data_IF_350709368062
#
_entry.id   IF_350709368062
#
_cell.length_a   1.000
_cell.length_b   1.000
_cell.length_c   1.000
_cell.angle_alpha   90.00
_cell.angle_beta   90.00
_cell.angle_gamma   90.00
#
_symmetry.space_group_name_H-M   'P 1'
#
loop_
_entity.id
_entity.type
_entity.pdbx_description
1 polymer ?
#
# COMPACT_ATOMS: atom_id res chain seq x y z
N UNK A 1 10.35 16.30 3.40
CA UNK A 1 10.42 17.05 2.46
C UNK A 1 9.57 16.81 1.22
N UNK A 2 8.94 16.88 0.53
CA UNK A 2 8.68 16.62 -1.03
C UNK A 2 9.88 17.26 -1.83
N UNK A 3 10.58 16.85 -2.95
CA UNK A 3 11.28 17.61 -3.88
C UNK A 3 11.96 18.76 -3.62
N UNK A 4 11.89 19.29 -2.19
CA UNK A 4 12.65 20.60 -2.22
C UNK A 4 11.60 21.79 -2.46
N UNK A 5 10.55 21.47 -3.00
CA UNK A 5 9.47 22.51 -3.69
C UNK A 5 8.86 23.15 -2.26
N UNK A 6 9.10 24.68 -2.28
CA UNK A 6 8.13 25.61 -1.33
C UNK A 6 6.86 24.88 -0.41
N UNK A 7 6.46 24.91 0.88
CA UNK A 7 4.56 24.75 0.60
C UNK A 7 3.76 25.62 -0.11
N UNK A 8 4.26 26.49 -0.44
CA UNK A 8 3.13 27.39 -1.58
C UNK A 8 2.84 27.04 -2.55
N UNK A 9 4.06 26.69 -3.67
CA UNK A 9 3.92 25.36 -4.59
C UNK A 9 3.20 24.19 -4.73
N UNK A 10 3.88 23.75 -3.54
CA UNK A 10 2.65 22.30 -3.42
C UNK A 10 1.13 22.50 -2.67
N UNK A 11 0.88 23.49 -2.50
CA UNK A 11 -0.32 23.42 -2.09
C UNK A 11 -1.07 24.52 -3.21
N UNK A 12 -1.15 24.96 -4.48
CA UNK A 12 -1.23 25.77 -5.54
C UNK A 12 -1.55 24.08 -6.47
N UNK A 13 -0.16 23.26 -6.55
CA UNK A 13 -0.51 22.03 -7.02
C UNK A 13 -1.75 21.63 -6.90
N UNK A 14 -1.95 20.94 -5.53
CA UNK A 14 -2.92 20.53 -4.81
C UNK A 14 -4.23 21.34 -5.12
N UNK A 15 -4.10 22.19 -5.40
CA UNK A 15 -5.52 22.88 -5.41
C UNK A 15 -5.78 23.04 -7.05
N UNK A 16 -4.71 22.71 -7.75
CA UNK A 16 -5.03 23.19 -9.33
C UNK A 16 -5.63 21.37 -9.55
N UNK A 17 -5.04 20.00 -8.84
CA UNK A 17 -5.18 19.30 -9.19
C UNK A 17 -6.60 18.68 -8.51
N UNK A 18 -7.18 19.22 -7.59
CA UNK A 18 -8.48 18.92 -6.56
C UNK A 18 -9.58 19.77 -7.63
N UNK A 19 -9.16 21.14 -8.15
CA UNK A 19 -10.26 21.54 -8.84
C UNK A 19 -10.68 20.80 -10.18
N UNK A 20 -9.40 20.15 -10.68
CA UNK A 20 -9.30 19.46 -12.05
C UNK A 20 -10.10 17.98 -12.23
N UNK A 21 -9.90 17.68 -10.61
CA UNK A 21 -10.20 15.93 -10.24
C UNK A 21 -11.77 16.50 -10.00
N UNK A 22 -12.17 17.41 -9.33
CA UNK A 22 -13.43 18.23 -9.06
C UNK A 22 -14.69 17.77 -10.34
N UNK A 23 -14.38 18.06 -11.01
CA UNK A 23 -15.25 17.99 -12.48
C UNK A 23 -14.99 16.37 -13.09
N UNK A 24 -14.44 15.69 -12.85
CA UNK A 24 -14.67 13.83 -12.65
C UNK A 24 -15.85 13.49 -11.76
N UNK A 25 -15.69 14.18 -10.58
CA UNK A 25 -16.82 13.88 -10.29
C UNK A 25 -18.36 14.50 -9.98
N UNK A 26 -18.51 15.83 -10.72
CA UNK A 26 -19.84 16.54 -10.36
C UNK A 26 -20.15 16.04 -11.78
N UNK A 27 -21.47 15.80 -11.58
CA UNK A 27 -21.95 14.60 -12.54
C UNK A 27 -22.15 13.40 -12.67
N UNK A 28 -21.03 12.79 -12.30
CA UNK A 28 -20.57 11.33 -12.37
C UNK A 28 -21.22 10.95 -11.26
N UNK A 29 -22.05 10.03 -11.09
CA UNK A 29 -22.11 9.61 -9.72
C UNK A 29 -21.83 7.79 -9.62
N UNK A 30 -21.34 7.42 -10.87
CA UNK A 30 -20.43 6.54 -10.46
C UNK A 30 -19.35 6.20 -9.94
N UNK A 31 -18.54 7.42 -10.81
CA UNK A 31 -17.00 7.92 -10.64
C UNK A 31 -17.13 8.27 -8.51
N UNK A 32 -17.89 8.55 -8.30
CA UNK A 32 -18.37 9.20 -7.19
C UNK A 32 -18.45 7.93 -6.25
N UNK A 33 -19.29 7.27 -6.42
CA UNK A 33 -19.72 5.81 -5.84
C UNK A 33 -18.31 4.98 -6.05
N UNK A 34 -17.44 5.02 -6.96
CA UNK A 34 -16.05 4.50 -7.13
C UNK A 34 -14.90 5.12 -5.68
N UNK A 35 -15.43 6.16 -6.02
CA UNK A 35 -14.47 6.54 -5.05
C UNK A 35 -15.09 6.71 -3.44
N UNK A 36 -15.99 6.67 -3.16
CA UNK A 36 -16.97 6.22 -2.07
C UNK A 36 -16.58 4.47 -1.28
N UNK A 37 -16.44 3.62 -2.42
CA UNK A 37 -15.82 2.20 -2.24
C UNK A 37 -14.27 2.14 -2.36
N UNK A 38 -13.77 2.91 -2.81
CA UNK A 38 -12.17 2.78 -3.03
C UNK A 38 -11.38 3.68 -0.99
N UNK A 39 -12.23 4.77 -0.59
CA UNK A 39 -11.69 4.82 0.59
C UNK A 39 -11.38 3.98 2.03
N UNK A 40 -12.44 3.47 2.12
CA UNK A 40 -12.22 2.22 3.03
C UNK A 40 -11.40 1.33 2.70
N UNK A 41 -11.01 0.97 1.53
CA UNK A 41 -9.95 -0.44 0.93
C UNK A 41 -8.89 0.20 1.10
N UNK A 42 -8.70 1.68 0.86
CA UNK A 42 -7.18 2.28 0.77
C UNK A 42 -6.95 2.06 2.31
N UNK A 43 -7.59 2.93 3.28
CA UNK A 43 -7.59 3.09 4.23
C UNK A 43 -7.25 1.79 5.46
N UNK A 44 -7.89 0.82 4.78
CA UNK A 44 -7.46 -0.52 5.28
C UNK A 44 -6.16 -0.94 4.99
N UNK A 45 -6.17 -1.28 3.61
CA UNK A 45 -4.83 -1.24 3.05
C UNK A 45 -3.27 -0.36 3.73
N UNK A 46 -3.21 0.72 3.69
CA UNK A 46 -2.35 1.72 4.54
C UNK A 46 -2.17 1.47 5.76
N UNK A 47 -3.13 1.32 6.71
CA UNK A 47 -2.82 1.58 8.34
C UNK A 47 -2.26 -0.42 7.92
N UNK A 48 -2.95 -1.18 8.05
CA UNK A 48 -2.46 -2.42 7.95
C UNK A 48 -1.01 -2.38 7.57
N UNK A 49 -0.66 -2.28 6.38
CA UNK A 49 1.07 -1.96 6.07
C UNK A 49 1.79 -0.93 6.88
N UNK A 50 1.45 0.25 7.64
CA UNK A 50 1.87 0.93 8.41
C UNK A 50 2.45 0.00 9.63
N UNK A 51 1.02 -0.53 10.41
CA UNK A 51 0.88 -0.91 11.47
C UNK A 51 2.11 -1.95 11.20
N UNK A 52 2.16 -2.91 10.61
CA UNK A 52 2.86 -4.47 9.85
C UNK A 52 4.32 -3.76 10.10
N UNK A 53 5.02 -2.22 9.46
CA UNK A 53 6.45 -1.92 9.87
C UNK A 53 6.20 -1.59 11.60
N UNK A 54 5.39 -1.14 12.22
CA UNK A 54 5.54 -0.84 13.61
C UNK A 54 5.83 -2.22 14.43
N UNK A 55 4.93 -2.69 14.12
CA UNK A 55 4.74 -4.35 14.95
C UNK A 55 6.34 -5.27 14.58
N UNK A 56 6.66 -5.10 13.50
CA UNK A 56 7.75 -5.61 13.08
C UNK A 56 9.36 -5.12 13.89
N UNK A 57 9.29 -3.42 13.93
CA UNK A 57 10.30 -2.73 14.41
C UNK A 57 10.38 -3.40 15.94
N UNK A 58 9.00 -2.99 16.53
CA UNK A 58 9.04 -3.38 17.81
C UNK A 58 9.29 -4.97 18.18
N UNK A 59 8.92 -5.62 17.58
CA UNK A 59 9.05 -7.19 17.78
C UNK A 59 10.85 -7.47 17.74
N UNK A 60 11.45 -6.58 17.07
CA UNK A 60 12.87 -6.42 16.70
C UNK A 60 13.72 -5.51 17.94
N UNK A 61 13.19 -4.83 18.80
CA UNK A 61 13.77 -4.53 20.12
C UNK A 61 13.45 -2.78 19.72
N UNK A 62 13.14 -1.93 18.78
CA UNK A 62 12.87 -0.48 18.38
C UNK A 62 11.21 -0.35 18.80
N UNK A 63 11.51 0.09 20.09
CA UNK A 63 9.69 0.94 20.88
C UNK A 63 9.75 1.98 20.25
N UNK A 64 10.18 2.57 19.24
CA UNK A 64 10.00 4.15 18.77
C UNK A 64 8.73 3.96 18.19
N UNK A 65 7.66 3.04 17.17
CA UNK A 65 6.63 3.30 16.80
C UNK A 65 5.68 3.21 17.61
N UNK A 66 5.95 2.64 18.87
CA UNK A 66 5.03 2.31 19.98
C UNK A 66 5.17 3.63 20.74
N UNK A 67 6.11 4.13 20.77
CA UNK A 67 6.14 5.58 21.61
C UNK A 67 5.80 6.79 20.88
N UNK A 68 5.62 6.37 19.65
CA UNK A 68 4.76 7.80 18.65
C UNK A 68 3.02 7.02 18.31
N UNK A 69 3.14 5.93 19.35
CA UNK A 69 1.16 5.68 19.34
C UNK A 69 0.99 5.21 17.73
N UNK A 70 2.05 4.59 16.99
CA UNK A 70 1.97 4.03 15.59
C UNK A 70 1.63 2.71 15.49
N UNK A 71 1.78 2.01 16.97
CA UNK A 71 1.38 0.63 16.95
C UNK A 71 -0.01 0.60 17.39
N UNK A 72 -0.71 0.80 16.11
CA UNK A 72 -2.43 0.82 16.45
C UNK A 72 -2.77 0.46 14.78
N UNK A 73 -4.12 0.10 15.00
CA UNK A 73 -4.95 -0.43 13.95
C UNK A 73 -6.23 1.24 13.28
N UNK A 74 -5.76 2.12 14.49
CA UNK A 74 -6.16 3.50 13.99
C UNK A 74 -5.78 4.07 12.71
N UNK A 75 -6.95 4.27 11.20
CA UNK A 75 -6.36 4.21 10.38
C UNK A 75 -5.67 6.19 10.55
N UNK A 76 -6.28 6.75 11.54
CA UNK A 76 -6.10 8.43 11.48
C UNK A 76 -4.56 8.00 11.93
N UNK A 77 -4.11 7.46 12.76
CA UNK A 77 -2.51 7.60 13.27
C UNK A 77 -1.82 7.43 11.82
N UNK A 78 -2.39 6.60 10.76
CA UNK A 78 -1.44 6.45 9.90
C UNK A 78 -1.56 7.38 8.10
N UNK A 79 -2.45 8.46 8.28
CA UNK A 79 -2.77 9.08 7.75
C UNK A 79 -2.12 10.63 7.37
N UNK A 80 -1.16 10.91 6.27
CA UNK A 80 -0.82 11.91 5.72
C UNK A 80 -1.79 12.81 5.25
N UNK A 81 -2.04 14.09 5.94
CA UNK A 81 -2.91 14.98 5.31
C UNK A 81 -3.22 15.03 3.55
N UNK A 82 -1.86 15.48 2.98
CA UNK A 82 -1.46 15.72 2.22
C UNK A 82 -2.01 14.42 0.85
N UNK A 83 -0.70 13.66 1.35
CA UNK A 83 -1.23 12.32 0.76
C UNK A 83 -2.57 11.87 0.27
N UNK A 84 -3.41 11.71 1.59
CA UNK A 84 -5.16 11.46 1.64
C UNK A 84 -5.48 12.14 0.59
N UNK A 85 -5.25 13.63 0.47
CA UNK A 85 -6.25 14.63 -0.58
C UNK A 85 -6.02 14.15 -1.53
N UNK A 86 -4.41 13.91 -2.16
CA UNK A 86 -3.75 13.88 -3.28
C UNK A 86 -4.28 12.10 -3.55
N UNK A 87 -4.36 11.17 -3.00
CA UNK A 87 -4.79 10.02 -2.96
C UNK A 87 -6.69 10.14 -3.64
N UNK A 88 -7.69 10.80 -3.28
CA UNK A 88 -9.11 11.28 -3.08
C UNK A 88 -9.00 11.98 -4.97
N UNK A 89 -8.09 13.17 -4.62
CA UNK A 89 -8.26 13.96 -6.19
C UNK A 89 -7.19 13.07 -7.28
N UNK A 90 -5.96 13.15 -7.23
CA UNK A 90 -4.77 12.64 -8.40
C UNK A 90 -4.88 11.39 -8.14
N UNK A 91 -5.70 10.26 -7.76
CA UNK A 91 -5.81 8.78 -7.75
C UNK A 91 -4.39 8.17 -6.82
N UNK A 92 -3.43 8.68 -6.77
CA UNK A 92 -2.44 8.35 -5.84
C UNK A 92 -2.32 8.99 -4.60
N UNK A 93 -1.25 8.59 -3.83
CA UNK A 93 -1.51 9.52 -2.16
C UNK A 93 -0.34 8.05 -1.62
N UNK A 94 -0.40 8.79 -0.64
CA UNK A 94 0.92 8.35 0.30
C UNK A 94 0.14 8.43 2.17
N UNK A 95 0.71 7.03 2.67
CA UNK A 95 0.44 7.28 4.14
C UNK A 95 1.64 8.07 5.11
N UNK A 96 1.36 8.59 5.91
CA UNK A 96 2.12 8.81 7.32
C UNK A 96 3.42 7.84 7.47
N UNK A 97 4.62 8.07 7.08
CA UNK A 97 5.52 6.61 7.37
C UNK A 97 5.81 6.10 8.73
N UNK A 98 5.89 5.35 9.32
CA UNK A 98 6.59 4.64 10.40
C UNK A 98 7.98 5.61 10.61
N UNK A 99 8.77 6.12 11.64
CA UNK A 99 9.71 6.28 12.12
C UNK A 99 10.43 4.58 12.99
N UNK A 100 11.55 4.46 12.11
CA UNK A 100 12.32 3.55 12.86
C UNK A 100 13.60 3.93 13.26
N UNK A 101 14.32 3.60 14.42
CA UNK A 101 15.49 3.83 14.68
C UNK A 101 16.50 1.66 14.87
N UNK A 102 17.02 1.93 13.43
CA UNK A 102 17.96 0.83 13.65
C UNK A 102 18.91 0.17 14.80
N UNK A 103 19.63 1.13 15.37
CA UNK A 103 20.46 1.36 16.30
C UNK A 103 19.52 1.01 17.72
N UNK A 104 18.30 0.94 18.25
CA UNK A 104 17.37 -0.36 19.34
C UNK A 104 16.95 -1.33 18.84
N UNK A 105 17.36 -1.56 17.40
CA UNK A 105 17.07 -3.35 17.53
C UNK A 105 17.82 -4.00 18.45
N UNK A 106 17.39 -5.39 18.81
CA UNK A 106 18.64 -6.59 19.77
C UNK A 106 19.19 -6.75 18.68
N UNK A 107 20.88 -7.26 19.56
CA UNK A 107 22.05 -7.96 18.93
C UNK A 107 21.42 -8.88 18.09
N UNK A 108 20.55 -9.66 18.44
CA UNK A 108 20.67 -10.88 18.07
C UNK A 108 20.66 -10.44 16.06
N UNK A 109 20.28 -9.36 15.13
CA UNK A 109 20.08 -8.94 14.03
C UNK A 109 21.53 -7.43 13.98
N UNK A 110 21.82 -7.58 12.31
CA UNK A 110 22.44 -6.38 12.39
C UNK A 110 21.58 -5.56 11.73
N UNK A 111 21.63 -3.94 11.67
CA UNK A 111 20.45 -2.96 11.43
C UNK A 111 19.82 -3.37 10.43
N UNK A 112 21.05 -3.32 9.31
CA UNK A 112 20.35 -3.73 7.85
C UNK A 112 19.88 -4.77 7.69
N UNK A 113 19.84 -5.90 8.13
CA UNK A 113 19.02 -7.12 8.34
C UNK A 113 17.73 -6.52 8.75
N UNK A 114 17.66 -5.48 9.81
CA UNK A 114 16.65 -5.59 10.97
C UNK A 114 15.94 -4.33 9.88
N UNK A 115 16.07 -3.37 9.61
CA UNK A 115 15.49 -2.79 8.33
C UNK A 115 15.06 -3.26 7.16
N UNK A 116 15.75 -4.26 6.42
CA UNK A 116 14.87 -5.15 5.48
C UNK A 116 14.16 -6.16 5.66
N UNK A 117 13.90 -6.64 7.30
CA UNK A 117 12.94 -7.23 7.82
C UNK A 117 11.41 -6.40 8.39
N UNK A 118 11.82 -5.09 8.74
CA UNK A 118 11.06 -4.21 8.66
C UNK A 118 10.07 -3.77 7.38
N UNK A 119 10.91 -3.72 6.68
CA UNK A 119 10.55 -2.99 4.97
C UNK A 119 9.36 -4.21 4.33
N UNK A 120 10.22 -5.29 4.71
CA UNK A 120 8.96 -6.33 4.06
C UNK A 120 8.18 -6.75 4.69
N UNK A 121 7.56 -7.02 5.93
CA UNK A 121 7.02 -6.33 6.85
C UNK A 121 5.15 -5.88 6.08
N UNK A 122 5.20 -4.62 5.90
CA UNK A 122 4.36 -3.67 5.12
C UNK A 122 3.52 -4.63 3.86
N UNK A 123 4.26 -4.72 2.84
CA UNK A 123 4.27 -5.50 1.54
C UNK A 123 3.62 -6.72 1.90
N UNK A 124 4.31 -7.24 2.91
CA UNK A 124 3.69 -9.42 3.02
C UNK A 124 2.34 -9.09 3.85
N UNK A 125 1.87 -8.18 5.08
CA UNK A 125 0.63 -7.86 5.69
C UNK A 125 -0.30 -7.50 4.13
N UNK A 126 -0.02 -6.63 3.27
CA UNK A 126 -0.75 -6.27 1.95
C UNK A 126 -1.44 -7.97 1.39
N UNK A 127 -0.21 -8.50 1.20
CA UNK A 127 -0.62 -9.66 0.36
C UNK A 127 -1.02 -10.55 1.19
N UNK A 128 -1.13 -10.93 2.76
CA UNK A 128 -1.62 -11.22 3.34
C UNK A 128 -3.70 -10.82 3.47
N UNK A 129 -3.38 -9.76 3.52
CA UNK A 129 -4.92 -9.00 3.55
C UNK A 129 -5.63 -9.28 2.10
N UNK A 130 -5.04 -9.01 1.32
CA UNK A 130 -5.90 -9.36 0.26
C UNK A 130 -5.59 -11.25 -0.44
N UNK A 131 -5.42 -12.29 0.60
CA UNK A 131 -5.28 -13.94 0.54
C UNK A 131 -7.00 -13.44 1.45
N UNK A 132 -7.03 -12.85 2.77
CA UNK A 132 -7.93 -12.61 3.56
C UNK A 132 -9.32 -12.30 3.06
N UNK A 133 -9.19 -11.03 2.17
CA UNK A 133 -10.38 -10.80 1.65
C UNK A 133 -11.14 -11.50 0.20
N UNK A 134 -9.86 -12.43 -0.66
CA UNK A 134 -10.25 -13.13 -1.15
C UNK A 134 -10.86 -14.73 -0.82
N UNK A 135 -10.37 -14.60 0.15
CA UNK A 135 -10.97 -15.82 0.86
C UNK A 135 -12.69 -15.73 1.14
N UNK A 136 -12.42 -14.35 2.26
CA UNK A 136 -14.40 -14.21 2.15
C UNK A 136 -15.03 -13.80 0.57
N UNK A 137 -14.33 -13.37 -0.17
CA UNK A 137 -14.99 -12.75 -1.31
C UNK A 137 -15.40 -14.51 -1.86
N UNK A 138 -14.62 -15.43 -1.86
CA UNK A 138 -15.24 -16.69 -2.30
C UNK A 138 -16.08 -17.42 -1.63
N UNK A 139 -16.27 -16.96 -0.67
CA UNK A 139 -17.15 -17.89 0.83
C UNK A 139 -18.53 -17.22 0.57
N UNK A 140 -18.82 -15.86 -0.01
CA UNK A 140 -19.67 -15.03 -0.32
C UNK A 140 -20.58 -15.61 -1.56
N UNK A 141 -19.39 -15.45 -2.53
CA UNK A 141 -20.25 -16.20 -3.79
C UNK A 141 -20.54 -17.64 -3.81
N UNK A 142 -20.19 -18.46 -3.26
CA UNK A 142 -20.23 -20.28 -2.77
C UNK A 142 -21.39 -20.20 -1.95
N UNK A 143 -20.96 -20.08 -0.86
CA UNK A 143 -22.22 -19.92 -0.06
C UNK A 143 -23.62 -18.72 0.63
N UNK A 144 -23.45 -17.96 -0.37
CA UNK A 144 -25.00 -16.95 -0.63
C UNK A 144 -24.99 -16.47 -1.67
N UNK A 145 -25.32 -17.52 -2.75
CA UNK A 145 -25.68 -16.91 -3.66
C UNK A 145 -27.02 -16.17 -4.41
N UNK A 146 -28.02 -16.06 -3.13
CA UNK A 146 -28.97 -15.33 -3.68
C UNK A 146 -28.35 -13.78 -2.47
N UNK A 147 -27.59 -13.56 -2.27
CA UNK A 147 -26.75 -12.38 -1.74
C UNK A 147 -26.35 -11.58 -2.49
N UNK A 148 -25.87 -12.51 -3.24
CA UNK A 148 -24.87 -11.65 -4.81
C UNK A 148 -25.62 -10.54 -5.34
N UNK A 149 -27.12 -11.11 -5.93
CA UNK A 149 -27.80 -10.67 -6.51
C UNK A 149 -29.20 -9.38 -5.64
N UNK A 150 -28.32 -9.42 -4.67
CA UNK A 150 -29.11 -8.24 -3.64
C UNK A 150 -28.42 -7.02 -4.45
N UNK A 151 -29.02 -5.45 -4.21
CA UNK A 151 -27.64 -4.21 -4.19
C UNK A 151 -27.19 -4.25 -3.14
N UNK A 152 -27.24 -4.76 -1.65
CA UNK A 152 -26.31 -4.44 -0.08
C UNK A 152 -24.97 -5.82 -0.68
N UNK A 153 -25.40 -6.99 -1.49
CA UNK A 153 -24.61 -8.19 -2.29
C UNK A 153 -23.46 -7.46 -2.89
N UNK A 154 -23.77 -6.61 -4.26
CA UNK A 154 -23.35 -6.14 -4.96
C UNK A 154 -22.15 -5.13 -4.55
N UNK A 155 -22.57 -4.25 -3.60
CA UNK A 155 -22.10 -3.53 -2.69
C UNK A 155 -20.73 -4.24 -1.93
N UNK A 156 -20.93 -4.57 -1.21
CA UNK A 156 -20.22 -5.49 -0.88
C UNK A 156 -19.19 -6.27 -1.20
N UNK A 157 -19.39 -7.04 -2.53
CA UNK A 157 -18.49 -7.61 -2.93
C UNK A 157 -17.79 -6.84 -3.89
N UNK A 158 -18.24 -5.50 -4.25
CA UNK A 158 -17.28 -4.75 -5.56
C UNK A 158 -16.24 -3.77 -3.93
N UNK A 159 -16.59 -3.82 -2.93
CA UNK A 159 -15.85 -3.08 -2.17
C UNK A 159 -14.74 -4.49 -1.36
N UNK A 160 -15.24 -5.27 -1.44
CA UNK A 160 -13.91 -6.94 -1.48
C UNK A 160 -13.30 -6.71 -2.55
N UNK A 161 -13.81 -6.70 -3.55
CA UNK A 161 -13.21 -6.94 -4.67
C UNK A 161 -11.69 -5.33 -4.66
N UNK A 162 -12.19 -4.17 -4.74
CA UNK A 162 -11.54 -3.13 -4.94
C UNK A 162 -10.41 -3.38 -3.54
N UNK A 163 -10.81 -4.08 -2.27
CA UNK A 163 -9.76 -3.95 -1.00
C UNK A 163 -8.90 -4.77 -1.45
N UNK A 164 -9.00 -6.42 -2.68
CA UNK A 164 -8.11 -6.99 -2.73
C UNK A 164 -7.12 -6.22 -3.89
N UNK A 165 -7.96 -5.87 -4.55
CA UNK A 165 -7.00 -5.31 -5.40
C UNK A 165 -6.06 -4.27 -5.12
N UNK A 166 -6.00 -2.99 -4.28
CA UNK A 166 -5.53 -2.36 -3.92
C UNK A 166 -4.50 -2.68 -2.97
N UNK A 167 -5.09 -3.85 -2.12
CA UNK A 167 -3.53 -4.60 -0.97
C UNK A 167 -2.77 -5.25 -1.94
N UNK A 168 -3.13 -6.12 -3.42
CA UNK A 168 -1.97 -6.30 -4.18
C UNK A 168 -1.01 -5.33 -4.75
N UNK A 169 -1.95 -4.04 -5.54
CA UNK A 169 -1.29 -3.31 -6.01
C UNK A 169 -0.59 -2.11 -4.81
N UNK A 170 -0.84 -2.29 -3.80
CA UNK A 170 -0.26 -1.53 -2.87
C UNK A 170 1.91 -2.40 -2.68
N UNK A 171 1.34 -3.30 -2.11
CA UNK A 171 2.88 -4.52 -2.07
C UNK A 171 3.30 -4.84 -2.71
N UNK A 172 3.10 -4.98 -4.18
CA UNK A 172 3.75 -5.09 -5.48
C UNK A 172 4.40 -3.52 -5.54
N UNK A 173 3.98 -2.47 -5.68
CA UNK A 173 4.21 -0.80 -5.63
C UNK A 173 5.60 -1.36 -4.37
N UNK A 174 5.20 -1.24 -3.44
CA UNK A 174 5.97 -1.04 -2.28
C UNK A 174 7.21 -2.53 -2.72
N UNK A 175 7.00 -3.05 -3.01
CA UNK A 175 8.42 -4.24 -3.30
C UNK A 175 9.19 -3.71 -4.37
N UNK A 176 9.50 -2.56 -5.62
CA UNK A 176 10.02 -2.34 -6.30
C UNK A 176 11.08 -1.75 -5.83
N UNK A 177 12.09 -2.43 -6.16
CA UNK A 177 13.77 -1.99 -5.14
C UNK A 177 14.09 -1.29 -5.62
N UNK A 178 13.68 0.24 -5.72
CA UNK A 178 13.72 1.69 -5.91
C UNK A 178 13.66 2.99 -4.70
N UNK A 179 14.35 3.38 -4.30
CA UNK A 179 14.17 4.31 -3.23
C UNK A 179 12.83 5.30 -3.95
N UNK A 180 11.96 5.75 -2.96
CA UNK A 180 11.55 5.70 -1.65
C UNK A 180 11.01 4.62 -1.54
N UNK A 181 10.64 3.43 -2.17
CA UNK A 181 10.20 2.34 -1.72
C UNK A 181 10.32 1.28 -0.81
N UNK A 182 9.72 0.15 0.23
CA UNK A 182 10.35 -0.65 0.83
C UNK A 182 11.23 -1.65 0.19
N UNK A 183 10.73 -1.52 -0.78
CA UNK A 183 11.83 -2.78 -1.80
C UNK A 183 13.33 -2.26 -2.04
N UNK A 184 13.28 -0.94 -1.70
CA UNK A 184 14.79 -0.41 -1.85
C UNK A 184 15.71 -0.84 -0.44
N UNK A 185 15.00 -0.95 0.57
CA UNK A 185 15.57 -1.03 1.77
C UNK A 185 16.16 -2.72 2.10
N UNK A 186 15.27 -3.67 1.07
CA UNK A 186 15.20 -4.95 1.33
C UNK A 186 16.34 -4.94 0.49
N UNK A 187 16.47 -4.39 -0.90
CA UNK A 187 17.57 -4.94 -1.72
C UNK A 187 18.80 -4.35 -1.22
N UNK A 188 19.01 -3.16 -0.77
CA UNK A 188 19.66 -2.19 0.16
C UNK A 188 20.71 -3.63 1.23
N UNK A 189 20.15 -4.28 1.91
CA UNK A 189 20.50 -5.42 2.59
C UNK A 189 21.80 -6.23 1.99
N UNK A 190 21.18 -6.61 0.60
CA UNK A 190 22.43 -7.14 -0.57
C UNK A 190 23.46 -6.49 -1.22
N UNK A 191 23.09 -5.58 -1.42
CA UNK A 191 24.10 -4.80 -2.07
C UNK A 191 25.77 -4.14 -0.99
N UNK A 192 26.38 -3.95 -1.86
CA UNK A 192 27.85 -3.47 -1.23
C UNK A 192 27.49 -2.10 -0.71
N UNK A 193 28.60 -1.76 -0.09
CA UNK A 193 28.75 -0.22 0.30
C UNK A 193 28.56 0.74 -0.74
N UNK A 194 29.36 0.85 -1.57
CA UNK A 194 29.60 1.62 -3.12
C UNK A 194 28.47 1.68 -3.43
N UNK A 195 27.44 0.62 -3.70
CA UNK A 195 26.44 0.98 -4.22
C UNK A 195 24.69 1.12 -3.34
N UNK A 196 25.09 1.15 -2.42
CA UNK A 196 24.40 1.69 -1.33
C UNK A 196 24.54 2.97 -1.66
N UNK A 197 25.53 3.62 -1.15
CA UNK A 197 26.06 5.02 -1.51
C UNK A 197 25.46 5.68 -2.65
N UNK A 198 25.64 4.75 -4.07
CA UNK A 198 25.14 5.23 -4.94
C UNK A 198 23.82 5.59 -5.25
N UNK A 199 23.07 4.52 -4.98
CA UNK A 199 21.59 4.49 -4.79
C UNK A 199 21.31 6.01 -3.92
N UNK A 200 22.02 6.25 -2.79
CA UNK A 200 21.15 7.21 -1.77
C UNK A 200 21.42 8.59 -2.84
N UNK A 201 22.88 8.46 -3.53
CA UNK A 201 23.16 9.39 -3.80
C UNK A 201 22.54 10.07 -5.52
N UNK A 202 21.55 9.18 -6.11
CA UNK A 202 21.06 9.23 -7.01
C UNK A 202 19.23 9.10 -6.75
N UNK A 203 18.72 8.88 -5.52
CA UNK A 203 17.72 9.51 -4.67
C UNK A 203 16.65 9.57 -5.75
N UNK A 204 16.96 11.28 -6.20
CA UNK A 204 15.93 11.92 -6.75
C UNK A 204 15.78 11.16 -8.31
N UNK A 205 16.93 10.86 -8.87
CA UNK A 205 16.53 10.32 -10.01
C UNK A 205 15.59 8.93 -10.35
N UNK A 206 16.03 7.67 -9.47
CA UNK A 206 15.49 6.81 -8.97
C UNK A 206 14.16 6.84 -8.98
N UNK A 207 13.89 8.08 -8.07
CA UNK A 207 12.09 8.18 -7.70
C UNK A 207 11.38 8.77 -9.25
N UNK A 208 11.98 9.35 -9.74
CA UNK A 208 11.54 9.55 -11.18
C UNK A 208 11.22 8.55 -12.12
N UNK A 209 12.00 7.63 -12.08
CA UNK A 209 12.37 6.47 -12.54
C UNK A 209 11.20 5.83 -11.95
N UNK A 210 10.80 5.49 -10.88
CA UNK A 210 9.90 4.55 -10.48
C UNK A 210 8.34 5.33 -11.25
N UNK A 211 8.30 6.39 -11.08
CA UNK A 211 7.42 7.53 -11.53
C UNK A 211 6.82 7.12 -12.63
N UNK A 212 7.90 6.95 -13.91
CA UNK A 212 7.90 6.74 -14.71
C UNK A 212 7.62 5.29 -15.24
N UNK A 213 8.41 4.28 -14.54
CA UNK A 213 7.30 3.24 -14.93
C UNK A 213 6.02 2.71 -14.53
N UNK A 214 5.46 3.28 -13.64
CA UNK A 214 4.32 3.22 -12.89
C UNK A 214 3.38 3.91 -13.59
N UNK A 215 3.34 5.16 -14.28
CA UNK A 215 2.48 5.74 -15.14
C UNK A 215 2.66 5.28 -16.54
N UNK A 216 3.79 5.23 -16.37
CA UNK A 216 4.01 5.29 -18.55
C UNK A 216 3.83 3.80 -19.05
N UNK A 217 4.14 2.64 -17.82
CA UNK A 217 3.69 1.48 -18.65
C UNK A 217 2.87 0.52 -17.77
N UNK A 218 2.35 -0.67 -18.33
CA UNK A 218 1.30 -1.16 -17.32
C UNK A 218 1.70 -2.57 -16.70
N UNK A 219 3.11 -2.51 -16.61
CA UNK A 219 4.15 -3.30 -15.92
C UNK A 219 3.44 -3.40 -14.47
N UNK A 220 3.05 -2.75 -13.50
CA UNK A 220 2.61 -2.93 -12.68
C UNK A 220 0.99 -3.71 -12.69
N UNK A 221 0.40 -3.36 -13.16
CA UNK A 221 -1.20 -4.40 -13.97
C UNK A 221 -0.85 -5.53 -14.06
N UNK A 222 0.11 -5.76 -14.93
CA UNK A 222 0.23 -7.00 -15.16
C UNK A 222 0.82 -7.81 -13.89
N UNK A 223 2.10 -7.88 -13.36
CA UNK A 223 2.53 -7.74 -12.36
C UNK A 223 1.71 -8.16 -11.15
N UNK A 224 0.27 -7.57 -10.96
CA UNK A 224 -0.83 -7.60 -9.89
C UNK A 224 -1.71 -8.41 -10.35
N UNK A 225 -2.37 -8.77 -11.97
CA UNK A 225 -3.26 -9.62 -12.57
C UNK A 225 -2.80 -11.00 -12.43
N UNK A 226 -1.24 -11.44 -12.26
CA UNK A 226 -0.74 -12.90 -12.21
C UNK A 226 -0.79 -12.87 -10.86
N UNK A 227 -0.59 -12.34 -10.24
CA UNK A 227 -0.21 -12.42 -8.83
C UNK A 227 -2.11 -12.88 -8.42
N UNK A 228 -2.47 -11.98 -8.67
CA UNK A 228 -4.63 -12.19 -8.12
C UNK A 228 -5.00 -13.36 -9.13
N UNK A 229 -4.74 -13.89 -10.49
CA UNK A 229 -4.53 -15.29 -10.86
C UNK A 229 -3.97 -16.56 -9.94
N UNK A 230 -2.73 -16.09 -9.26
CA UNK A 230 -2.72 -17.15 -8.66
C UNK A 230 -3.27 -17.13 -7.31
N UNK A 231 -3.46 -16.32 -6.62
CA UNK A 231 -4.29 -16.29 -5.56
C UNK A 231 -5.50 -17.14 -6.04
N UNK A 232 -6.36 -16.70 -6.86
CA UNK A 232 -7.71 -16.95 -7.05
C UNK A 232 -7.80 -18.31 -7.58
N UNK A 233 -6.54 -18.72 -8.22
CA UNK A 233 -6.35 -19.92 -8.41
C UNK A 233 -6.48 -21.15 -7.09
N UNK A 234 -5.28 -21.10 -5.79
CA UNK A 234 -5.47 -21.59 -4.37
C UNK A 234 -6.41 -21.47 -3.80
N UNK A 235 -6.98 -20.37 -4.24
CA UNK A 235 -8.30 -19.95 -3.31
C UNK A 235 -9.61 -20.89 -3.74
N UNK A 236 -9.54 -20.80 -4.64
CA UNK A 236 -10.32 -21.76 -5.86
C UNK A 236 -9.91 -23.71 -5.36
N UNK A 237 -8.99 -23.92 -6.03
CA UNK A 237 -7.95 -25.17 -5.27
C UNK A 237 -8.80 -25.69 -4.17
N UNK A 238 -8.46 -24.94 -2.88
CA UNK A 238 -9.08 -25.28 -1.74
C UNK A 238 -10.66 -25.18 -1.88
N UNK A 239 -11.38 -24.89 -2.08
CA UNK A 239 -12.53 -24.70 -1.76
C UNK A 239 -13.02 -25.77 -2.83
N UNK A 240 -12.47 -26.24 -3.81
CA UNK A 240 -12.36 -27.16 -4.44
C UNK A 240 -12.41 -28.61 -4.11
N UNK A 241 -11.44 -28.68 -2.96
CA UNK A 241 -11.26 -30.07 -2.00
C UNK A 241 -12.31 -30.13 -0.85
N UNK A 242 -12.93 -29.36 -0.82
CA UNK A 242 -13.98 -29.69 0.47
C UNK A 242 -15.38 -29.57 -0.21
N UNK A 243 -15.38 -29.70 -1.83
CA UNK A 243 -16.45 -30.00 -2.17
C UNK A 243 -16.81 -31.57 -2.97
#
# INVERSE_FOLDING_TARGET
MFFGMDKRTLYIIMAVLVIMSLGRYLGNTSALLSLVLTLPAVLIAITFHEFAHAFAADKLGDDTPRRQGRLTLNPLAHLDPVGSIMLVFAGFGWGKPVEINPRNFNRTVTMSKGEAIVSIAGPLMNFILAIIFTIINFAIIRFAPQFILSQIGIIILTLLQTTIIINVGLGVFNLIPLPPLDGSKVLSHFLSYKAKEWMMNNQFILTIAVFVIVFYTNIMGYISSYIMGGMIWVVDWIFGLFL
#
